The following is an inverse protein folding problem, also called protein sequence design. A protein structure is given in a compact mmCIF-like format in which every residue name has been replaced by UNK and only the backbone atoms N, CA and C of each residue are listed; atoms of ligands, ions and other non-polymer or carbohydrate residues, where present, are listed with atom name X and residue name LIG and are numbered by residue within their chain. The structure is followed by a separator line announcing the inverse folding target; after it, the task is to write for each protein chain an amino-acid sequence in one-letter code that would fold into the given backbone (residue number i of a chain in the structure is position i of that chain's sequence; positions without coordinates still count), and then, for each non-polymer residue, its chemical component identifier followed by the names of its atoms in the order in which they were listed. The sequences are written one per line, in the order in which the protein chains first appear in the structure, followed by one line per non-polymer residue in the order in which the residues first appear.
data_IF_369181145444
#
_entry.id   IF_369181145444
#
_cell.length_a   1.000
_cell.length_b   1.000
_cell.length_c   1.000
_cell.angle_alpha   90.00
_cell.angle_beta   90.00
_cell.angle_gamma   90.00
#
_symmetry.space_group_name_H-M   'P 1'
#
loop_
_entity.id
_entity.type
_entity.pdbx_description
1 polymer ?
#
# COMPACT_ATOMS: atom_id res chain seq x y z
N UNK A 1 -8.99 -23.97 15.78
CA UNK A 1 -8.41 -23.38 16.81
C UNK A 1 -9.48 -21.82 16.05
N UNK A 2 -10.07 -21.14 17.05
CA UNK A 2 -10.95 -19.63 16.85
C UNK A 2 -10.86 -18.95 15.45
N UNK A 3 -12.67 -19.06 15.38
CA UNK A 3 -12.85 -18.13 14.67
C UNK A 3 -12.86 -16.40 15.22
N UNK A 4 -12.05 -15.36 14.10
CA UNK A 4 -11.96 -14.24 14.92
C UNK A 4 -12.83 -14.07 13.74
N UNK A 5 -14.16 -13.66 15.26
CA UNK A 5 -15.36 -12.67 14.13
C UNK A 5 -14.52 -11.22 14.15
N UNK A 6 -14.23 -10.52 13.18
CA UNK A 6 -13.17 -9.48 12.97
C UNK A 6 -14.07 -8.24 13.04
N UNK A 7 -13.92 -6.93 13.75
CA UNK A 7 -14.42 -5.82 14.16
C UNK A 7 -13.88 -5.17 12.88
N UNK A 8 -14.22 -3.86 12.52
CA UNK A 8 -14.12 -3.22 11.77
C UNK A 8 -12.64 -3.08 11.06
N UNK A 9 -12.70 -3.44 10.08
CA UNK A 9 -11.46 -3.87 9.54
C UNK A 9 -10.09 -3.47 10.26
N UNK A 10 -9.37 -4.19 11.08
CA UNK A 10 -8.00 -4.13 11.67
C UNK A 10 -7.50 -4.79 10.36
N UNK A 11 -5.99 -4.53 10.16
CA UNK A 11 -5.07 -5.18 9.43
C UNK A 11 -4.58 -6.24 10.33
N UNK A 12 -3.93 -7.14 9.14
CA UNK A 12 -3.31 -8.72 10.01
C UNK A 12 -2.28 -8.04 11.19
N UNK A 13 -2.34 -6.82 10.58
CA UNK A 13 -0.79 -6.10 12.14
C UNK A 13 -1.42 -4.89 13.14
N UNK A 14 -2.88 -5.02 12.91
CA UNK A 14 -3.64 -4.11 14.01
C UNK A 14 -3.38 -2.90 13.46
N UNK A 15 -2.57 -2.35 12.02
CA UNK A 15 -3.26 -0.99 11.44
C UNK A 15 -4.78 -0.83 11.42
N UNK A 16 -5.13 0.07 10.55
CA UNK A 16 -6.03 0.91 10.63
C UNK A 16 -6.83 0.48 9.52
N UNK A 17 -7.71 0.21 9.63
CA UNK A 17 -8.59 -0.43 7.74
C UNK A 17 -9.28 0.22 7.61
N UNK A 18 -10.08 0.72 6.43
CA UNK A 18 -11.24 0.97 5.68
C UNK A 18 -11.77 -0.07 4.51
N UNK A 19 -12.59 0.88 3.86
CA UNK A 19 -13.36 -0.19 3.11
C UNK A 19 -12.69 0.43 1.73
N UNK A 20 -12.17 2.16 1.76
CA UNK A 20 -11.05 2.22 0.64
C UNK A 20 -12.17 3.20 -0.48
N UNK A 21 -11.84 2.89 -1.44
CA UNK A 21 -12.66 3.85 -2.97
C UNK A 21 -13.20 3.00 -3.46
N UNK A 22 -14.64 2.78 -3.83
CA UNK A 22 -15.32 1.62 -4.33
C UNK A 22 -14.76 1.72 -6.18
N UNK A 23 -14.60 2.72 -6.92
CA UNK A 23 -14.20 3.01 -7.77
C UNK A 23 -12.76 1.66 -8.23
N UNK A 24 -12.37 2.57 -7.36
CA UNK A 24 -10.49 2.14 -7.40
C UNK A 24 -10.44 0.22 -7.01
N UNK A 25 -11.47 0.11 -5.89
CA UNK A 25 -11.91 -1.65 -5.60
C UNK A 25 -12.98 -2.24 -6.70
N UNK A 26 -13.30 -2.05 -8.03
CA UNK A 26 -14.14 -2.43 -8.67
C UNK A 26 -13.28 -2.61 -9.63
N UNK A 27 -12.26 -1.33 -9.85
CA UNK A 27 -11.16 -1.49 -11.14
C UNK A 27 -10.16 -2.52 -10.74
N UNK A 28 -9.61 -2.74 -9.64
CA UNK A 28 -8.62 -3.64 -9.11
C UNK A 28 -8.85 -5.29 -9.05
N UNK A 29 -10.52 -5.31 -8.65
CA UNK A 29 -10.82 -6.34 -8.61
C UNK A 29 -11.05 -7.50 -9.91
N UNK A 30 -11.51 -6.33 -10.81
CA UNK A 30 -11.57 -6.64 -12.30
C UNK A 30 -10.33 -6.95 -12.98
N UNK A 31 -9.56 -6.29 -12.74
CA UNK A 31 -8.23 -6.64 -13.34
C UNK A 31 -8.14 -7.68 -12.89
N UNK A 32 -7.73 -8.38 -11.55
CA UNK A 32 -7.14 -9.54 -11.10
C UNK A 32 -7.94 -11.02 -11.44
N UNK A 33 -9.07 -10.70 -11.39
CA UNK A 33 -10.24 -11.67 -11.71
C UNK A 33 -10.47 -12.03 -13.15
N UNK A 34 -10.09 -10.85 -14.35
CA UNK A 34 -10.24 -10.85 -15.46
C UNK A 34 -9.78 -12.44 -16.36
N UNK A 35 -8.71 -12.52 -15.93
CA UNK A 35 -7.78 -14.08 -16.89
C UNK A 35 -8.69 -15.38 -16.29
N UNK A 36 -9.14 -15.33 -15.05
CA UNK A 36 -9.72 -16.41 -14.35
C UNK A 36 -11.54 -16.51 -14.76
N UNK A 37 -11.99 -15.65 -14.68
CA UNK A 37 -13.46 -15.23 -15.06
C UNK A 37 -14.16 -14.75 -16.05
N UNK A 38 -13.18 -14.55 -17.02
CA UNK A 38 -13.63 -13.81 -18.26
C UNK A 38 -12.49 -14.29 -18.99
N UNK A 39 -11.52 -15.38 -18.67
CA UNK A 39 -10.71 -16.26 -19.87
C UNK A 39 -11.45 -16.88 -20.62
N UNK A 40 -11.28 -18.23 -21.73
CA UNK A 40 -11.43 -18.75 -22.46
C UNK A 40 -11.77 -19.88 -22.07
N UNK A 41 -10.87 -20.13 -20.66
CA UNK A 41 -11.79 -20.88 -20.68
C UNK A 41 -11.47 -20.99 -18.67
N UNK A 42 -12.69 -21.37 -17.74
CA UNK A 42 -12.73 -21.17 -16.27
C UNK A 42 -11.49 -21.97 -15.58
N UNK A 43 -10.60 -21.14 -15.21
CA UNK A 43 -10.22 -21.81 -14.16
C UNK A 43 -10.00 -21.51 -12.84
N UNK A 44 -10.17 -22.80 -12.24
CA UNK A 44 -9.33 -22.92 -10.89
C UNK A 44 -9.06 -22.42 -9.93
N UNK A 45 -8.56 -21.79 -8.96
CA UNK A 45 -7.31 -20.95 -8.64
C UNK A 45 -6.42 -22.65 -8.17
N UNK A 46 -5.10 -21.92 -8.31
CA UNK A 46 -3.87 -22.85 -8.24
C UNK A 46 -2.52 -22.06 -7.69
N UNK A 47 -2.27 -22.91 -7.08
CA UNK A 47 -1.04 -22.37 -6.91
C UNK A 47 0.14 -21.70 -7.63
N UNK A 48 -0.28 -21.47 -8.99
CA UNK A 48 0.43 -20.82 -10.46
C UNK A 48 -0.12 -19.85 -10.82
N UNK A 49 -1.47 -19.46 -10.62
CA UNK A 49 -2.57 -18.76 -11.38
C UNK A 49 -2.78 -17.60 -10.09
N UNK A 50 -3.28 -17.76 -8.40
CA UNK A 50 -4.18 -17.48 -7.55
C UNK A 50 -3.07 -15.58 -7.27
N UNK A 51 -1.65 -15.23 -7.54
CA UNK A 51 -0.91 -14.28 -7.98
C UNK A 51 -1.38 -13.22 -9.50
N UNK A 52 -2.19 -12.16 -8.99
CA UNK A 52 -1.67 -11.25 -10.08
C UNK A 52 -1.38 -10.01 -9.58
N UNK A 53 -0.22 -9.53 -10.16
CA UNK A 53 0.49 -7.94 -10.27
C UNK A 53 -0.25 -7.14 -11.03
N UNK A 54 -0.65 -5.83 -10.32
CA UNK A 54 -1.42 -4.51 -10.79
C UNK A 54 -0.41 -3.61 -11.10
N UNK A 55 -0.39 -3.29 -12.36
CA UNK A 55 0.76 -2.19 -12.34
C UNK A 55 0.44 -1.25 -12.05
N UNK A 56 -0.88 -0.24 -12.01
CA UNK A 56 -1.55 0.72 -11.44
C UNK A 56 -1.36 1.18 -9.93
N UNK A 57 -1.33 -0.17 -8.95
CA UNK A 57 -0.61 -0.27 -7.72
C UNK A 57 0.38 -0.42 -7.53
N UNK A 58 0.95 -1.17 -8.28
CA UNK A 58 2.39 -1.74 -8.52
C UNK A 58 2.65 -2.63 -7.38
N UNK A 59 1.68 -3.27 -7.26
CA UNK A 59 1.58 -4.29 -6.33
C UNK A 59 0.66 -5.74 -6.52
N UNK A 60 1.58 -6.76 -6.12
CA UNK A 60 0.88 -7.96 -5.96
C UNK A 60 -0.93 -8.64 -5.19
N UNK A 61 -1.50 -8.69 -5.37
CA UNK A 61 -2.67 -9.37 -5.31
C UNK A 61 -2.32 -11.14 -5.00
N UNK A 62 -2.75 -11.53 -4.68
CA UNK A 62 -2.97 -13.32 -3.93
C UNK A 62 -4.65 -13.35 -3.80
N UNK A 63 -5.48 -14.56 -4.30
CA UNK A 63 -6.54 -15.18 -4.51
C UNK A 63 -6.42 -16.07 -3.26
N UNK A 64 -6.72 -15.62 -1.96
CA UNK A 64 -7.06 -15.94 -0.91
C UNK A 64 -5.15 -16.14 0.02
N UNK A 65 -5.47 -16.99 1.50
CA UNK A 65 -4.15 -16.84 2.37
C UNK A 65 -3.46 -18.10 1.97
N UNK A 66 -4.34 -19.22 1.18
CA UNK A 66 -3.41 -20.69 1.25
C UNK A 66 -2.08 -21.10 0.42
N UNK A 67 -2.22 -19.90 -0.48
CA UNK A 67 -0.98 -20.00 -1.52
C UNK A 67 0.00 -18.68 -1.30
N UNK A 68 -0.52 -17.95 -0.75
CA UNK A 68 0.08 -16.68 0.13
C UNK A 68 1.54 -16.85 0.33
N UNK A 69 1.44 -17.53 1.63
CA UNK A 69 2.62 -17.60 2.37
C UNK A 69 3.77 -18.69 1.99
N UNK A 70 3.68 -18.85 0.54
CA UNK A 70 4.31 -20.15 0.26
C UNK A 70 5.14 -19.15 -1.18
N UNK A 71 4.57 -18.20 -1.66
CA UNK A 71 5.20 -17.57 -2.57
C UNK A 71 6.44 -16.79 -1.80
N UNK A 72 7.61 -17.64 -1.95
CA UNK A 72 8.88 -16.69 -1.43
C UNK A 72 9.63 -15.71 -1.78
N UNK A 73 9.35 -15.65 -3.44
CA UNK A 73 9.76 -14.22 -4.42
C UNK A 73 8.81 -13.29 -3.85
N UNK A 74 7.83 -13.12 -3.73
CA UNK A 74 6.91 -11.80 -3.41
C UNK A 74 6.36 -11.63 -2.14
N UNK A 75 6.64 -12.87 -1.31
CA UNK A 75 6.31 -12.66 0.40
C UNK A 75 7.25 -11.56 0.34
N UNK A 76 6.69 -10.61 0.98
CA UNK A 76 7.64 -9.57 2.25
C UNK A 76 7.08 -9.58 3.10
N UNK A 77 8.36 -10.11 4.55
CA UNK A 77 7.85 -10.37 6.00
C UNK A 77 7.59 -8.80 6.44
N UNK A 78 8.33 -7.54 5.50
CA UNK A 78 8.84 -6.29 6.26
C UNK A 78 7.32 -5.71 6.25
N UNK A 79 6.60 -5.98 5.22
CA UNK A 79 5.18 -5.56 5.07
C UNK A 79 4.38 -5.66 5.59
N UNK A 80 2.88 -4.91 6.28
CA UNK A 80 1.82 -5.29 6.60
C UNK A 80 0.79 -6.08 5.22
N UNK A 81 -0.04 -6.86 5.68
CA UNK A 81 -0.64 -8.15 5.11
C UNK A 81 -2.03 -7.18 5.19
N UNK A 82 -3.22 -7.31 3.91
CA UNK A 82 -4.16 -6.57 4.02
C UNK A 82 -4.66 -7.99 3.57
N UNK A 83 -6.10 -8.13 4.10
CA UNK A 83 -7.16 -8.96 3.52
C UNK A 83 -8.77 -8.23 3.09
N UNK A 84 -8.66 -8.10 1.94
CA UNK A 84 -10.13 -7.46 1.51
C UNK A 84 -11.40 -8.39 1.42
N UNK A 85 -12.01 -8.85 2.05
CA UNK A 85 -13.39 -9.62 2.26
C UNK A 85 -14.39 -9.19 0.89
N UNK A 86 -14.43 -9.99 0.02
CA UNK A 86 -15.58 -10.41 -1.27
C UNK A 86 -16.85 -10.82 -0.66
N UNK A 87 -17.75 -9.74 -1.45
CA UNK A 87 -19.18 -10.06 -1.44
C UNK A 87 -19.42 -11.19 -1.95
N UNK A 88 -20.57 -11.92 -1.80
CA UNK A 88 -21.33 -13.09 -1.71
C UNK A 88 -21.41 -13.49 -3.76
N UNK A 89 -21.34 -12.02 -4.42
CA UNK A 89 -21.44 -12.08 -5.58
C UNK A 89 -20.32 -12.31 -6.68
N UNK A 90 -19.35 -11.45 -6.03
CA UNK A 90 -17.77 -11.67 -6.38
C UNK A 90 -17.21 -13.07 -6.21
N UNK A 91 -17.89 -13.80 -4.97
CA UNK A 91 -16.86 -15.00 -4.49
C UNK A 91 -17.98 -16.19 -5.73
N UNK A 92 -18.52 -16.30 -5.87
CA UNK A 92 -19.68 -16.98 -6.48
C UNK A 92 -18.88 -18.00 -7.31
N UNK A 93 -17.93 -17.85 -8.19
CA UNK A 93 -17.34 -18.43 -9.33
C UNK A 93 -16.08 -18.25 -9.30
N UNK A 94 -15.57 -17.99 -7.83
CA UNK A 94 -13.49 -17.74 -7.19
C UNK A 94 -13.30 -19.34 -6.35
N UNK A 95 -12.98 -20.43 -6.69
CA UNK A 95 -12.99 -21.26 -6.02
C UNK A 95 -11.29 -22.35 -6.56
N UNK A 96 -10.79 -22.55 -5.26
CA UNK A 96 -9.78 -23.36 -5.75
C UNK A 96 -9.65 -24.78 -6.28
N UNK A 97 -8.88 -25.42 -6.94
CA UNK A 97 -8.82 -26.58 -6.96
C UNK A 97 -9.76 -27.67 -6.90
N UNK A 98 -9.54 -27.47 -5.22
CA UNK A 98 -9.84 -28.60 -4.67
C UNK A 98 -12.17 -28.52 -4.60
N UNK A 99 -12.60 -27.02 -5.04
CA UNK A 99 -14.09 -26.89 -4.86
C UNK A 99 -14.23 -25.74 -3.44
N UNK A 100 -13.10 -25.43 -2.59
CA UNK A 100 -13.55 -25.02 -1.34
C UNK A 100 -13.52 -23.11 -2.17
N UNK A 101 -14.32 -23.00 -1.23
CA UNK A 101 -14.80 -21.23 -2.06
C UNK A 101 -13.36 -20.27 -1.28
N UNK A 102 -13.24 -19.08 -1.90
CA UNK A 102 -12.33 -18.16 -1.50
C UNK A 102 -12.85 -16.84 -0.70
N UNK A 103 -13.07 -16.57 0.16
CA UNK A 103 -13.46 -15.49 0.71
C UNK A 103 -12.77 -13.76 0.49
N UNK A 104 -11.36 -14.33 0.70
CA UNK A 104 -10.75 -13.08 0.77
C UNK A 104 -9.53 -12.69 -0.44
N UNK A 105 -8.87 -11.40 -0.51
CA UNK A 105 -8.17 -11.26 -1.80
C UNK A 105 -6.98 -10.70 -0.82
N UNK A 106 -5.86 -11.37 -0.80
CA UNK A 106 -4.58 -11.23 0.31
C UNK A 106 -3.66 -9.82 -0.94
N UNK A 107 -3.03 -8.74 -0.13
CA UNK A 107 -2.24 -8.12 -0.32
C UNK A 107 -1.20 -7.57 0.42
N UNK A 108 -0.44 -7.21 0.22
CA UNK A 108 0.61 -6.10 0.77
C UNK A 108 1.03 -4.72 1.13
N UNK A 109 0.70 -4.17 2.08
CA UNK A 109 1.16 -2.45 2.24
C UNK A 109 2.46 -2.45 2.68
N UNK A 110 2.89 -0.77 2.29
CA UNK A 110 4.12 -0.63 3.70
C UNK A 110 3.61 -0.53 5.11
N UNK A 111 4.84 -1.37 5.41
CA UNK A 111 4.24 -0.94 7.12
C UNK A 111 4.60 0.03 7.40
N UNK A 112 3.93 0.69 8.67
CA UNK A 112 4.26 2.45 8.95
C UNK A 112 4.25 3.53 8.36
N UNK A 113 4.31 3.67 6.94
CA UNK A 113 4.01 4.00 5.59
C UNK A 113 2.78 4.33 5.59
N UNK A 114 2.10 2.98 5.02
CA UNK A 114 0.63 2.60 4.68
C UNK A 114 -0.05 1.92 5.23
N UNK A 115 -1.85 2.21 5.13
CA UNK A 115 -2.40 1.41 6.03
C UNK A 115 -3.50 0.68 4.81
N UNK A 116 -4.34 -0.51 5.31
CA UNK A 116 -5.07 -1.23 4.22
C UNK A 116 -6.48 -0.26 4.31
N UNK A 117 -6.94 0.02 2.63
CA UNK A 117 -7.92 0.83 2.20
C UNK A 117 -8.62 0.11 0.91
N UNK A 118 -9.70 -1.15 1.19
CA UNK A 118 -10.64 -1.80 0.08
C UNK A 118 -9.17 -2.72 -0.54
N UNK A 119 -8.95 -2.65 -1.72
CA UNK A 119 -8.45 -3.29 -2.49
C UNK A 119 -6.71 -2.11 -3.07
N UNK A 120 -6.60 -1.27 -2.18
CA UNK A 120 -5.70 -0.47 -2.45
C UNK A 120 -5.27 0.07 -0.84
N UNK A 121 -3.57 0.47 -1.08
CA UNK A 121 -2.77 1.07 0.40
C UNK A 121 -3.32 2.58 0.51
N UNK A 122 -3.96 3.06 1.42
CA UNK A 122 -3.64 4.53 1.78
C UNK A 122 -2.61 4.96 2.75
N UNK A 123 -2.10 6.07 2.48
CA UNK A 123 -1.06 6.77 3.43
C UNK A 123 -1.68 7.28 4.85
N UNK A 124 -0.81 6.72 5.65
CA UNK A 124 -0.88 6.71 7.23
C UNK A 124 -1.60 9.03 7.25
N UNK A 125 -0.49 9.29 6.62
CA UNK A 125 -0.62 11.23 6.48
C UNK A 125 -1.81 11.74 6.31
N UNK A 126 -2.62 10.56 5.05
CA UNK A 126 -4.24 10.79 5.22
C UNK A 126 -5.29 11.59 6.28
N UNK A 127 -5.24 10.29 7.16
CA UNK A 127 -5.70 10.13 8.45
C UNK A 127 -5.28 11.32 9.73
N UNK A 128 -3.89 11.93 9.18
CA UNK A 128 -3.68 13.41 9.98
C UNK A 128 -4.22 14.19 9.43
N UNK A 129 -4.75 14.63 8.48
CA UNK A 129 -4.54 15.57 7.57
C UNK A 129 -5.61 15.67 6.22
N UNK A 130 -7.03 15.20 6.77
CA UNK A 130 -8.27 14.93 5.81
C UNK A 130 -8.35 16.26 4.88
N UNK A 131 -8.50 15.80 3.72
CA UNK A 131 -9.24 16.66 2.57
C UNK A 131 -9.68 17.78 2.65
N UNK A 132 -10.59 18.09 4.24
CA UNK A 132 -11.15 18.64 3.93
C UNK A 132 -10.17 19.98 4.70
N UNK A 133 -8.78 19.84 5.03
CA UNK A 133 -8.10 21.27 5.25
C UNK A 133 -7.69 21.91 4.64
N UNK A 134 -7.98 22.70 4.18
CA UNK A 134 -7.68 23.59 2.98
C UNK A 134 -6.26 23.63 2.85
N UNK A 135 -5.85 23.57 1.22
CA UNK A 135 -4.69 23.36 0.37
C UNK A 135 -3.62 24.12 1.14
N UNK A 136 -3.96 25.46 1.73
CA UNK A 136 -2.81 26.35 2.54
C UNK A 136 -2.56 25.93 4.16
N UNK A 137 -3.04 24.91 4.71
CA UNK A 137 -2.49 24.70 5.73
C UNK A 137 -1.48 23.55 5.88
N UNK A 138 -0.96 23.37 4.62
CA UNK A 138 0.12 22.45 4.32
C UNK A 138 1.65 22.90 4.91
N UNK A 139 2.12 22.68 5.93
CA UNK A 139 3.68 23.07 6.72
C UNK A 139 4.64 22.79 5.67
N UNK A 140 4.75 24.24 4.57
CA UNK A 140 5.63 24.19 3.59
C UNK A 140 7.23 23.85 4.41
N UNK A 141 7.46 22.69 4.57
CA UNK A 141 9.25 22.42 4.71
C UNK A 141 9.72 22.18 3.26
N UNK A 142 10.85 23.10 3.91
CA UNK A 142 11.86 23.39 2.49
C UNK A 142 11.78 24.81 2.02
N UNK A 143 12.37 25.80 2.12
CA UNK A 143 13.62 26.31 2.49
C UNK A 143 14.14 27.47 3.09
N UNK A 144 13.81 27.05 4.74
CA UNK A 144 14.79 28.60 5.26
C UNK A 144 16.79 27.91 4.90
N UNK A 145 17.46 28.29 3.83
CA UNK A 145 18.23 28.90 3.67
C UNK A 145 18.69 29.87 4.42
N UNK A 146 18.37 29.90 5.51
CA UNK A 146 19.26 30.88 6.36
C UNK A 146 20.66 30.98 5.98
N UNK A 147 21.12 31.97 4.67
CA UNK A 147 22.73 31.98 4.79
C UNK A 147 22.74 33.36 5.68
N UNK A 148 23.03 32.46 6.82
CA UNK A 148 23.90 33.31 7.73
C UNK A 148 25.57 33.99 7.07
N UNK A 149 25.73 35.24 6.90
CA UNK A 149 26.59 35.85 6.26
C UNK A 149 27.05 36.57 7.58
N UNK A 150 27.93 36.41 7.97
CA UNK A 150 28.60 36.90 9.35
C UNK A 150 29.08 38.40 8.52
N UNK A 151 29.01 39.09 9.23
CA UNK A 151 29.53 41.15 8.39
C UNK A 151 30.55 40.30 9.63
N UNK A 152 31.47 41.41 9.41
CA UNK A 152 32.55 42.28 9.27
C UNK A 152 33.33 42.02 10.29
N UNK A 153 34.72 41.72 10.18
CA UNK A 153 36.17 41.54 10.57
C UNK A 153 37.11 42.81 9.98
N UNK A 154 36.79 43.66 10.62
CA UNK A 154 38.61 45.06 10.77
C UNK A 154 39.04 45.48 9.48
N UNK A 155 38.67 46.51 9.34
CA UNK A 155 39.92 47.72 9.70
C UNK A 155 41.28 47.25 8.79
N UNK A 156 41.20 48.33 7.49
CA UNK A 156 43.17 48.48 7.31
C UNK A 156 43.57 49.36 8.51
N UNK A 157 44.80 49.68 9.00
CA UNK A 157 45.96 50.05 7.73
C UNK A 157 47.56 49.75 7.99
N UNK A 158 48.03 49.28 7.20
CA UNK A 158 49.50 50.10 6.72
C UNK A 158 50.62 49.24 7.02
N UNK A 159 51.70 49.61 6.67
CA UNK A 159 53.01 49.48 6.22
C UNK A 159 53.60 47.93 6.86
N UNK A 160 54.72 47.81 5.47
CA UNK A 160 55.72 46.75 5.60
C UNK A 160 55.90 45.48 6.30
N UNK A 161 56.60 44.78 5.51
CA UNK A 161 57.96 44.62 4.70
C UNK A 161 58.40 43.02 4.28
N UNK A 162 59.23 42.81 3.53
CA UNK A 162 60.05 41.90 2.92
C UNK A 162 59.11 40.71 2.54
N UNK A 163 60.25 40.22 1.65
CA UNK A 163 60.80 38.93 0.51
C UNK A 163 59.54 38.02 0.06
N UNK A 164 59.73 37.46 -1.28
CA UNK A 164 60.69 37.68 -1.84
C UNK A 164 60.16 37.55 -4.01
#
# INVERSE_FOLDING_TARGET
MLRARRAPMESLSGTPATDGNNVINAEIYRIITQQLLDGFAIWRVKMFNDRTFVEKTRRSYWLGDRYYRMDNDYYWVARDTCAYRMNETERRNLVYEDGLPIYDIIYQCKRYEEYCCGLDCCRIYDLQHPATTPPWRRPRWNAAFIMCIPTLFTLMPVFTLFLN
#
